data_IF_718204360971
#
_entry.id   IF_718204360971
#
_cell.length_a   1.000
_cell.length_b   1.000
_cell.length_c   1.000
_cell.angle_alpha   90.00
_cell.angle_beta   90.00
_cell.angle_gamma   90.00
#
_symmetry.space_group_name_H-M   'P 1'
#
loop_
_entity.id
_entity.type
_entity.pdbx_description
1 polymer ?
#
# COMPACT_ATOMS: atom_id res chain seq x y z
N UNK A 1 17.71 33.31 -0.44
CA UNK A 1 16.14 33.36 0.08
C UNK A 1 15.60 32.58 -1.77
N UNK A 2 15.99 30.56 -1.06
CA UNK A 2 14.90 29.72 -1.91
C UNK A 2 13.22 30.12 -2.08
N UNK A 3 13.61 30.54 -3.07
CA UNK A 3 11.75 30.32 -2.83
C UNK A 3 10.88 29.02 -2.60
N UNK A 4 10.05 29.26 -1.96
CA UNK A 4 9.00 27.88 -1.87
C UNK A 4 8.83 26.81 -2.82
N UNK A 5 9.54 26.30 -3.04
CA UNK A 5 9.22 24.39 -4.23
C UNK A 5 8.58 24.17 -3.20
N UNK A 6 7.27 24.04 -1.89
CA UNK A 6 6.48 23.12 -1.60
C UNK A 6 5.52 23.21 -2.72
N UNK A 7 4.85 21.91 -2.88
CA UNK A 7 3.40 21.49 -3.39
C UNK A 7 2.46 21.50 -2.51
N UNK A 8 1.44 22.46 -2.73
CA UNK A 8 0.16 22.43 -1.74
C UNK A 8 -0.40 20.81 -1.72
N UNK A 9 -0.38 20.55 -0.82
CA UNK A 9 -1.37 19.48 0.03
C UNK A 9 -2.54 19.35 -0.92
N UNK A 10 -2.91 18.13 -1.26
CA UNK A 10 -4.28 17.83 -2.29
C UNK A 10 -5.09 16.93 -1.69
N UNK A 11 -6.02 16.81 -1.07
CA UNK A 11 -6.40 15.56 -0.34
C UNK A 11 -7.30 14.86 -1.41
N UNK A 12 -7.38 15.52 -2.04
CA UNK A 12 -8.18 14.69 -3.70
C UNK A 12 -7.28 13.51 -4.23
N UNK A 13 -5.84 14.62 -4.64
CA UNK A 13 -4.98 13.93 -4.90
C UNK A 13 -4.47 12.36 -4.78
N UNK A 14 -5.09 12.09 -3.22
CA UNK A 14 -4.32 11.28 -1.69
C UNK A 14 -5.20 10.46 -2.24
N UNK A 15 -6.80 10.33 -2.34
CA UNK A 15 -7.59 9.74 -2.48
C UNK A 15 -7.32 8.77 -3.87
N UNK A 16 -6.78 9.77 -4.91
CA UNK A 16 -6.95 9.32 -6.46
C UNK A 16 -5.58 8.32 -6.30
N UNK A 17 -4.66 8.60 -5.88
CA UNK A 17 -3.21 7.90 -5.53
C UNK A 17 -3.69 6.69 -5.11
N UNK A 18 -4.81 6.45 -3.65
CA UNK A 18 -5.26 5.64 -2.78
C UNK A 18 -5.50 4.22 -3.68
N UNK A 19 -6.47 5.08 -4.75
CA UNK A 19 -7.59 4.61 -5.29
C UNK A 19 -6.46 3.36 -6.70
N UNK A 20 -5.42 4.21 -7.24
CA UNK A 20 -4.85 3.59 -8.11
C UNK A 20 -4.18 2.67 -7.43
N UNK A 21 -3.31 2.76 -6.62
CA UNK A 21 -1.76 2.18 -5.81
C UNK A 21 -2.63 0.70 -4.99
N UNK A 22 -3.86 1.52 -4.29
CA UNK A 22 -4.40 -0.10 -3.79
C UNK A 22 -5.21 -0.98 -4.45
N UNK A 23 -5.83 -0.62 -5.87
CA UNK A 23 -6.52 -1.07 -6.81
C UNK A 23 -5.44 -2.40 -7.44
N UNK A 24 -4.02 -1.79 -7.94
CA UNK A 24 -3.07 -2.24 -8.17
C UNK A 24 -2.53 -3.47 -7.52
N UNK A 25 -2.92 -3.32 -6.37
CA UNK A 25 -1.79 -4.21 -5.24
C UNK A 25 -2.53 -5.07 -4.88
N UNK A 26 -4.12 -4.36 -4.85
CA UNK A 26 -5.21 -5.84 -4.17
C UNK A 26 -5.37 -6.44 -5.55
N UNK A 27 -5.17 -6.13 -6.94
CA UNK A 27 -5.28 -7.28 -8.35
C UNK A 27 -3.93 -7.48 -8.43
N UNK A 28 -2.69 -7.53 -7.64
CA UNK A 28 -1.61 -8.35 -7.63
C UNK A 28 -2.00 -9.57 -6.52
N UNK A 29 -2.46 -8.67 -5.26
CA UNK A 29 -2.60 -10.07 -4.73
C UNK A 29 -3.60 -10.72 -4.91
N UNK A 30 -4.46 -10.94 -5.52
CA UNK A 30 -5.62 -11.78 -6.03
C UNK A 30 -5.23 -12.54 -6.69
N UNK A 31 -4.35 -12.16 -8.26
CA UNK A 31 -3.68 -13.08 -9.26
C UNK A 31 -2.50 -13.79 -8.47
N UNK A 32 -1.21 -12.63 -7.97
CA UNK A 32 -0.17 -13.72 -7.41
C UNK A 32 -0.19 -14.13 -6.48
N UNK A 33 -0.86 -14.00 -5.18
CA UNK A 33 -0.87 -14.66 -3.70
C UNK A 33 -1.86 -15.48 -3.69
N UNK A 34 -3.22 -14.91 -4.22
CA UNK A 34 -4.32 -15.59 -4.46
C UNK A 34 -4.76 -16.84 -5.30
N UNK A 35 -4.06 -16.76 -6.50
CA UNK A 35 -4.19 -18.14 -7.27
C UNK A 35 -5.63 -17.32 -7.87
N UNK A 36 -6.09 -16.42 -8.33
CA UNK A 36 -7.19 -15.91 -8.40
C UNK A 36 -8.52 -15.79 -7.17
N UNK A 37 -8.15 -16.52 -6.28
CA UNK A 37 -8.67 -16.54 -5.28
C UNK A 37 -9.45 -15.10 -4.12
N UNK A 38 -10.01 -14.14 -5.09
CA UNK A 38 -10.63 -12.83 -4.12
C UNK A 38 -10.83 -12.84 -3.07
N UNK A 39 -11.86 -14.11 -2.84
CA UNK A 39 -12.28 -13.56 -1.44
C UNK A 39 -11.57 -14.20 -0.36
N UNK A 40 -10.59 -15.00 -0.56
CA UNK A 40 -9.82 -15.95 0.33
C UNK A 40 -8.94 -14.89 0.63
N UNK A 41 -8.38 -13.90 -0.24
CA UNK A 41 -7.17 -12.53 -0.24
C UNK A 41 -7.99 -11.97 0.83
N UNK A 42 -9.11 -11.60 0.73
CA UNK A 42 -9.55 -10.28 1.46
C UNK A 42 -10.25 -11.04 2.71
N UNK A 43 -10.77 -12.14 3.18
CA UNK A 43 -11.00 -12.89 4.11
C UNK A 43 -9.51 -13.12 4.85
N UNK A 44 -8.44 -13.10 3.98
CA UNK A 44 -6.51 -13.17 4.89
C UNK A 44 -6.26 -11.84 5.50
N UNK A 45 -7.13 -10.92 4.61
CA UNK A 45 -6.61 -9.72 5.63
C UNK A 45 -7.63 -9.49 6.52
N UNK A 46 -8.73 -9.58 6.09
CA UNK A 46 -10.10 -9.50 7.59
C UNK A 46 -9.52 -10.19 8.76
N UNK A 47 -8.61 -11.13 8.57
CA UNK A 47 -8.27 -12.24 9.27
C UNK A 47 -7.39 -11.07 10.35
N UNK A 48 -7.34 -10.25 10.17
CA UNK A 48 -6.12 -9.38 11.16
C UNK A 48 -6.86 -8.91 12.15
N UNK A 49 -8.05 -8.66 12.10
CA UNK A 49 -9.04 -8.35 13.05
C UNK A 49 -9.69 -9.59 13.98
N UNK A 50 -10.48 -10.02 12.84
CA UNK A 50 -11.39 -11.32 13.31
C UNK A 50 -10.17 -12.65 13.58
N UNK A 51 -9.22 -12.76 13.22
CA UNK A 51 -8.89 -13.80 13.56
C UNK A 51 -9.17 -14.75 12.25
N UNK A 52 -9.04 -16.00 12.76
CA UNK A 52 -9.62 -17.47 11.49
C UNK A 52 -10.87 -17.61 11.81
N UNK A 53 -12.02 -16.75 12.19
CA UNK A 53 -13.01 -16.85 12.22
C UNK A 53 -13.49 -15.85 10.78
N UNK A 54 -12.20 -14.56 10.44
CA UNK A 54 -12.94 -14.23 9.10
C UNK A 54 -13.01 -15.03 7.44
N UNK A 55 -12.58 -16.36 7.71
CA UNK A 55 -12.54 -17.22 6.65
C UNK A 55 -13.92 -18.34 6.53
N UNK A 56 -15.02 -17.86 7.63
CA UNK A 56 -15.81 -18.55 7.79
C UNK A 56 -16.98 -17.61 7.58
N UNK A 57 -16.93 -16.50 7.38
CA UNK A 57 -17.77 -14.97 7.43
C UNK A 57 -18.30 -14.93 5.39
N UNK A 58 -17.66 -15.53 4.75
CA UNK A 58 -18.31 -15.50 3.13
C UNK A 58 -17.92 -13.98 3.00
N UNK A 59 -19.00 -13.23 1.95
CA UNK A 59 -18.69 -11.91 1.63
C UNK A 59 -18.58 -10.98 2.44
N UNK A 60 -19.31 -10.96 3.68
CA UNK A 60 -19.34 -10.29 4.74
C UNK A 60 -17.83 -9.85 4.88
N UNK A 61 -17.07 -10.62 5.69
CA UNK A 61 -15.53 -10.74 5.80
C UNK A 61 -14.82 -10.43 4.81
N UNK A 62 -14.79 -10.55 3.68
CA UNK A 62 -14.08 -10.26 2.30
C UNK A 62 -14.46 -9.06 2.14
N UNK A 63 -15.59 -8.30 2.09
CA UNK A 63 -16.00 -6.78 2.49
C UNK A 63 -14.91 -6.08 3.41
N UNK A 64 -14.95 -6.55 4.73
CA UNK A 64 -14.21 -6.28 5.76
C UNK A 64 -12.68 -6.18 5.40
N UNK A 65 -12.03 -7.02 4.94
CA UNK A 65 -10.83 -6.91 4.24
C UNK A 65 -10.50 -6.01 3.17
N UNK A 66 -11.54 -5.90 2.43
CA UNK A 66 -11.26 -4.52 0.83
C UNK A 66 -11.25 -3.36 1.71
N UNK A 67 -12.16 -3.42 2.71
CA UNK A 67 -12.05 -1.65 3.57
C UNK A 67 -10.99 -1.34 3.94
N UNK A 68 -10.08 -2.68 4.94
CA UNK A 68 -9.08 -2.49 5.49
C UNK A 68 -7.68 -2.51 4.48
N UNK A 69 -7.94 -3.26 3.83
CA UNK A 69 -6.91 -2.98 2.28
C UNK A 69 -6.79 -1.65 1.83
N UNK A 70 -8.15 -1.03 1.67
CA UNK A 70 -7.68 0.35 0.89
C UNK A 70 -7.73 1.69 2.21
N UNK A 71 -7.68 0.85 3.10
CA UNK A 71 -7.67 2.34 4.54
C UNK A 71 -5.75 2.06 4.82
N UNK A 72 -5.17 0.88 4.54
CA UNK A 72 -4.07 0.85 4.64
C UNK A 72 -2.97 1.74 3.42
N UNK A 73 -3.70 0.95 2.70
CA UNK A 73 -3.17 1.75 1.20
C UNK A 73 -3.20 3.15 1.13
N UNK A 74 -3.94 3.71 1.86
CA UNK A 74 -4.69 5.37 2.20
C UNK A 74 -3.76 6.07 3.09
N UNK A 75 -3.37 5.24 3.99
CA UNK A 75 -2.09 5.48 5.08
C UNK A 75 -0.82 5.86 4.45
N UNK A 76 -0.77 4.96 3.58
CA UNK A 76 0.65 4.96 3.36
C UNK A 76 0.50 5.86 2.02
N UNK A 77 -0.12 5.79 1.47
CA UNK A 77 -0.43 7.19 0.31
C UNK A 77 -0.32 8.63 0.79
N UNK A 78 -1.41 8.76 2.03
CA UNK A 78 -1.05 10.03 2.66
C UNK A 78 0.57 10.22 3.03
N UNK A 79 0.91 9.38 4.23
CA UNK A 79 2.16 9.85 4.57
C UNK A 79 3.25 9.92 3.87
N UNK A 80 2.63 9.09 2.66
CA UNK A 80 4.25 9.18 1.32
C UNK A 80 3.57 10.81 0.80
N UNK A 81 2.79 11.16 0.09
CA UNK A 81 2.17 12.62 -0.21
C UNK A 81 2.70 13.74 0.59
N UNK A 82 2.27 13.34 2.15
CA UNK A 82 2.62 14.83 2.61
C UNK A 82 4.51 15.07 2.70
N UNK A 83 5.24 13.76 2.85
CA UNK A 83 6.30 13.62 3.36
C UNK A 83 6.96 14.22 1.85
N UNK A 84 6.81 14.15 0.32
CA UNK A 84 7.16 14.69 -0.69
C UNK A 84 6.73 15.85 -0.90
N UNK A 85 6.22 16.75 -0.24
CA UNK A 85 5.76 18.28 -0.34
C UNK A 85 6.55 19.15 1.05
N UNK A 86 7.19 18.40 1.87
CA UNK A 86 8.24 19.06 2.37
C UNK A 86 9.79 18.48 1.99
N UNK A 87 9.92 17.25 0.77
CA UNK A 87 11.12 16.84 0.73
C UNK A 87 11.33 16.62 -0.69
N UNK A 88 11.90 17.38 -1.43
CA UNK A 88 12.38 18.02 -2.70
C UNK A 88 13.14 16.63 -3.47
N UNK A 89 13.50 15.74 -2.59
CA UNK A 89 14.52 14.72 -3.00
C UNK A 89 13.62 14.03 -3.46
N UNK A 90 12.16 13.23 -2.66
CA UNK A 90 11.43 12.72 -3.17
C UNK A 90 10.95 12.77 -4.46
N UNK A 91 10.75 13.90 -4.81
CA UNK A 91 10.11 14.37 -5.83
C UNK A 91 11.06 14.41 -7.00
N UNK A 92 12.52 14.30 -7.36
CA UNK A 92 13.21 14.47 -8.24
C UNK A 92 13.38 13.07 -8.41
N UNK A 93 13.94 12.43 -7.48
CA UNK A 93 14.44 10.83 -7.62
C UNK A 93 13.21 9.75 -7.49
N UNK A 94 12.20 10.16 -8.10
CA UNK A 94 10.85 9.41 -8.18
C UNK A 94 10.85 7.97 -8.49
N UNK A 95 11.89 7.29 -9.20
CA UNK A 95 11.98 5.70 -9.15
C UNK A 95 12.61 5.27 -7.50
N UNK A 96 13.73 5.89 -7.31
CA UNK A 96 14.50 5.67 -5.98
C UNK A 96 13.50 5.67 -5.02
N UNK A 97 13.21 7.14 -4.67
CA UNK A 97 12.23 7.25 -3.53
C UNK A 97 10.99 5.91 -3.66
N UNK A 98 10.19 5.91 -4.79
CA UNK A 98 9.35 4.62 -4.90
C UNK A 98 9.93 3.21 -4.42
N UNK A 99 10.76 2.99 -4.82
CA UNK A 99 11.67 1.58 -4.57
C UNK A 99 12.00 1.88 -3.38
N UNK A 100 12.63 2.39 -2.14
CA UNK A 100 12.96 2.79 -1.06
C UNK A 100 11.63 2.90 0.03
N UNK A 101 10.63 3.47 -0.48
CA UNK A 101 9.09 3.62 0.01
C UNK A 101 8.67 2.25 -0.41
N UNK A 102 8.59 1.25 -0.65
CA UNK A 102 7.78 0.21 -0.85
C UNK A 102 8.83 -0.69 0.13
N UNK A 103 10.17 -0.54 0.19
CA UNK A 103 11.00 -1.66 1.03
C UNK A 103 10.58 -0.80 2.46
N UNK A 104 10.45 -0.15 2.56
CA UNK A 104 9.84 0.53 4.19
C UNK A 104 8.49 0.27 3.95
N UNK A 105 7.36 0.20 3.86
CA UNK A 105 5.97 -0.19 3.88
C UNK A 105 5.84 -1.64 3.93
N UNK A 106 6.94 -2.60 3.04
CA UNK A 106 6.97 -4.00 3.20
C UNK A 106 7.41 -4.49 4.82
N UNK A 107 8.27 -3.68 5.09
CA UNK A 107 8.63 -3.71 6.20
C UNK A 107 8.14 -3.44 7.21
N UNK A 108 7.18 -2.38 7.30
CA UNK A 108 6.02 -1.95 8.37
C UNK A 108 5.17 -3.06 8.19
N UNK A 109 4.66 -3.60 7.06
CA UNK A 109 3.86 -4.44 7.15
C UNK A 109 3.89 -5.84 7.28
N UNK A 110 5.07 -6.46 6.90
CA UNK A 110 5.68 -7.73 7.70
C UNK A 110 6.04 -7.88 8.37
N UNK A 111 7.01 -7.33 9.42
CA UNK A 111 7.29 -6.84 10.47
C UNK A 111 6.92 -6.56 11.87
N UNK A 112 6.01 -5.45 11.79
CA UNK A 112 5.75 -4.46 12.70
C UNK A 112 3.75 -5.06 12.59
N UNK A 113 3.32 -4.22 11.59
CA UNK A 113 1.91 -4.50 11.80
C UNK A 113 1.45 -6.33 11.31
N UNK A 114 1.42 -6.87 10.45
CA UNK A 114 0.99 -8.45 10.56
C UNK A 114 1.35 -8.83 12.16
N UNK A 115 2.69 -9.36 12.73
CA UNK A 115 2.99 -10.05 14.22
C UNK A 115 2.13 -9.29 14.99
N UNK A 116 1.45 -8.07 14.94
CA UNK A 116 0.38 -7.61 15.85
C UNK A 116 -0.73 -7.45 15.60
N UNK A 117 -1.53 -8.09 14.70
CA UNK A 117 -2.53 -8.41 14.52
C UNK A 117 -3.02 -10.06 14.74
N UNK A 118 -4.35 -10.43 14.42
CA UNK A 118 -4.79 -12.05 14.55
C UNK A 118 -4.68 -12.68 13.37
N UNK A 119 -3.98 -11.91 12.57
CA UNK A 119 -3.38 -12.94 11.11
C UNK A 119 -2.45 -14.55 11.36
N UNK A 120 -2.76 -15.12 11.23
CA UNK A 120 -2.60 -16.78 11.36
C UNK A 120 -0.92 -16.89 11.27
N UNK A 121 0.07 -17.13 12.21
CA UNK A 121 1.26 -16.64 12.06
C UNK A 121 1.77 -18.07 10.81
N UNK A 122 2.39 -17.42 10.24
CA UNK A 122 3.02 -18.38 9.26
C UNK A 122 4.71 -18.08 9.06
N UNK A 123 5.75 -19.30 8.86
CA UNK A 123 7.14 -19.21 9.00
C UNK A 123 7.74 -17.93 7.87
N UNK A 124 8.80 -17.63 8.07
CA UNK A 124 8.99 -16.55 7.12
C UNK A 124 9.38 -17.36 6.05
N UNK A 125 9.47 -16.79 4.78
CA UNK A 125 9.46 -17.56 3.70
C UNK A 125 10.09 -16.13 2.73
N UNK A 126 11.30 -16.81 1.82
CA UNK A 126 12.56 -15.73 1.19
C UNK A 126 11.91 -15.69 -0.14
N UNK A 127 11.22 -16.81 -0.61
CA UNK A 127 10.32 -16.08 -2.10
C UNK A 127 9.26 -15.46 -2.18
N UNK A 128 8.42 -15.62 -1.07
CA UNK A 128 7.24 -15.24 -0.74
C UNK A 128 7.29 -13.54 0.02
N UNK A 129 8.20 -13.23 0.15
CA UNK A 129 9.26 -12.08 0.60
C UNK A 129 9.70 -11.24 -0.51
N UNK A 130 10.38 -11.82 -1.07
CA UNK A 130 11.24 -11.01 -2.91
C UNK A 130 9.77 -10.86 -3.16
N UNK A 131 8.81 -11.81 -3.59
CA UNK A 131 7.79 -11.17 -3.84
C UNK A 131 6.92 -10.55 -3.96
N UNK A 132 6.73 -9.99 -2.64
CA UNK A 132 5.64 -9.20 -2.16
C UNK A 132 6.38 -8.09 -2.08
N UNK A 133 7.52 -7.97 -2.16
CA UNK A 133 8.30 -6.74 -2.06
C UNK A 133 8.24 -6.18 -3.38
N UNK A 134 8.79 -7.00 -4.55
CA UNK A 134 8.20 -6.55 -6.08
C UNK A 134 6.99 -6.09 -6.49
N UNK A 135 5.81 -6.70 -5.99
CA UNK A 135 4.69 -6.26 -5.88
C UNK A 135 4.58 -4.98 -5.22
N UNK A 136 4.95 -4.70 -3.82
CA UNK A 136 4.62 -3.17 -3.28
C UNK A 136 5.83 -2.09 -3.96
N UNK A 137 6.94 -2.53 -4.51
CA UNK A 137 7.48 -1.67 -5.56
C UNK A 137 6.54 -1.12 -6.85
N UNK A 138 5.78 -2.26 -7.41
CA UNK A 138 5.18 -1.63 -9.01
C UNK A 138 3.85 -1.54 -8.38
N UNK A 139 3.18 -1.72 -7.88
CA UNK A 139 1.61 -1.61 -6.93
C UNK A 139 1.66 -0.43 -6.13
N UNK A 140 2.66 0.05 -5.22
CA UNK A 140 2.60 0.85 -4.68
C UNK A 140 3.58 1.57 -4.26
N UNK A 141 4.70 1.48 -4.12
CA UNK A 141 5.93 2.54 -4.28
C UNK A 141 6.29 3.13 -5.48
N UNK A 142 6.24 2.81 -6.95
CA UNK A 142 6.39 3.58 -8.16
C UNK A 142 4.57 4.54 -8.33
N UNK A 143 3.62 3.88 -8.19
CA UNK A 143 2.63 4.39 -8.60
C UNK A 143 2.51 5.75 -7.36
N UNK A 144 2.63 5.38 -6.27
CA UNK A 144 2.19 6.38 -5.11
C UNK A 144 3.49 7.65 -5.27
N UNK A 145 4.93 7.31 -5.75
CA UNK A 145 5.88 8.47 -5.95
C UNK A 145 5.83 9.06 -7.30
N UNK A 146 5.31 8.08 -8.29
CA UNK A 146 5.15 9.12 -9.38
C UNK A 146 3.72 10.15 -9.47
N UNK A 147 2.72 9.17 -8.83
CA UNK A 147 1.58 10.73 -9.14
C UNK A 147 1.52 11.38 -8.01
N UNK A 148 2.36 11.29 -6.74
CA UNK A 148 2.87 12.44 -5.64
C UNK A 148 3.61 13.52 -6.21
N UNK A 149 4.78 13.18 -7.38
CA UNK A 149 5.38 13.81 -8.29
C UNK A 149 4.56 14.60 -9.35
N UNK A 150 3.69 13.90 -9.75
CA UNK A 150 2.79 14.76 -10.92
C UNK A 150 1.79 15.46 -10.24
N UNK A 151 1.94 16.46 -11.16
CA UNK A 151 0.35 17.96 -10.63
C UNK A 151 1.19 18.91 -9.21
N UNK A 152 2.68 19.51 -9.72
CA UNK A 152 2.33 20.83 -9.17
C UNK A 152 1.92 21.91 -10.60
N UNK A 153 0.89 21.13 -11.55
CA UNK A 153 0.71 21.53 -12.91
C UNK A 153 -0.78 21.70 -12.99
N UNK A 154 -1.83 21.71 -12.11
CA UNK A 154 -3.27 21.48 -12.47
C UNK A 154 -3.92 22.64 -11.99
N UNK A 155 -3.48 23.87 -12.57
CA UNK A 155 -4.73 24.94 -12.35
C UNK A 155 -4.20 25.94 -10.57
#
# INVERSE_FOLDING_TARGET
MEKSNQIPFSFKKVLLITLIAGTLDGLAAVIFLGKMNFMGVFQYIASAILGPAAFSGGIKTALIGLALHYFIAFSFALVYTIASTKTTVLRKNIILSGIIYAIIVWTIMTLLIVPLTKIPAAPFNYERAILNVVILIFCIGLPISYLSARNSSVN
#
